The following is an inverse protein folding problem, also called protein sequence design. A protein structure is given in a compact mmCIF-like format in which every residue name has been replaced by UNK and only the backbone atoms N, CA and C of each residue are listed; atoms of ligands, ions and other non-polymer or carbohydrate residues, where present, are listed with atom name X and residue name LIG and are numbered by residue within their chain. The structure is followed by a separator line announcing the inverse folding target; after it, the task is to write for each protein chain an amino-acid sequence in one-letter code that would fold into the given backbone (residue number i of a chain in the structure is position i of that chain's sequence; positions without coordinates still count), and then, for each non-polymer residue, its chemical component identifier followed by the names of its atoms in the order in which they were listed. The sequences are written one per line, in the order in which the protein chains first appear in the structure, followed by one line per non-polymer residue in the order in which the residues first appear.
data_IF_394005215413
#
_entry.id   IF_394005215413
#
_cell.length_a   1.000
_cell.length_b   1.000
_cell.length_c   1.000
_cell.angle_alpha   90.00
_cell.angle_beta   90.00
_cell.angle_gamma   90.00
#
_symmetry.space_group_name_H-M   'P 1'
#
loop_
_entity.id
_entity.type
_entity.pdbx_description
1 polymer ?
#
# COMPACT_ATOMS: atom_id res chain seq x y z
N UNK A 1 29.16 -4.40 26.23
CA UNK A 1 28.78 -5.55 25.55
C UNK A 1 29.99 -5.71 24.30
N UNK A 2 30.33 -7.14 23.89
CA UNK A 2 31.23 -6.82 23.10
C UNK A 2 30.61 -6.34 21.54
N UNK A 3 31.59 -6.08 20.17
CA UNK A 3 31.20 -5.82 19.27
C UNK A 3 30.23 -6.70 18.31
N UNK A 4 30.46 -8.10 18.39
CA UNK A 4 29.93 -9.15 17.67
C UNK A 4 28.05 -8.80 18.57
N UNK A 5 28.03 -8.74 19.77
CA UNK A 5 26.61 -8.75 20.60
C UNK A 5 25.67 -7.28 19.93
N UNK A 6 26.75 -6.39 20.28
CA UNK A 6 25.92 -5.38 19.52
C UNK A 6 25.40 -5.05 17.83
N UNK A 7 26.34 -6.17 17.18
CA UNK A 7 25.39 -6.11 15.83
C UNK A 7 24.46 -7.09 16.01
N UNK A 8 24.24 -8.36 16.66
CA UNK A 8 23.42 -8.90 16.54
C UNK A 8 22.20 -8.32 17.30
N UNK A 9 22.01 -7.46 18.09
CA UNK A 9 20.90 -6.66 18.87
C UNK A 9 20.68 -5.44 17.39
N UNK A 10 21.40 -4.91 16.94
CA UNK A 10 21.36 -4.16 16.00
C UNK A 10 20.32 -4.76 14.63
N UNK A 11 20.77 -6.06 14.32
CA UNK A 11 20.11 -6.87 13.27
C UNK A 11 18.18 -7.37 13.44
N UNK A 12 18.34 -7.68 15.15
CA UNK A 12 17.36 -7.85 15.81
C UNK A 12 16.04 -6.74 15.43
N UNK A 13 16.79 -5.63 15.89
CA UNK A 13 15.82 -4.27 15.54
C UNK A 13 15.49 -3.89 14.12
N UNK A 14 16.02 -4.39 13.58
CA UNK A 14 16.02 -4.35 11.90
C UNK A 14 15.03 -5.05 11.39
N UNK A 15 14.88 -6.25 12.16
CA UNK A 15 13.79 -7.42 12.06
C UNK A 15 12.90 -6.88 12.33
N UNK A 16 12.47 -6.93 13.76
CA UNK A 16 11.43 -6.37 14.43
C UNK A 16 10.56 -5.05 13.50
N UNK A 17 11.64 -3.72 13.05
CA UNK A 17 10.70 -3.14 12.25
C UNK A 17 10.35 -3.99 10.65
N UNK A 18 10.69 -4.76 10.11
CA UNK A 18 10.38 -5.29 8.81
C UNK A 18 9.07 -5.80 9.54
N UNK A 19 9.06 -6.73 10.56
CA UNK A 19 8.13 -7.42 11.12
C UNK A 19 6.72 -6.29 11.26
N UNK A 20 6.98 -4.96 12.18
CA UNK A 20 6.43 -3.85 12.39
C UNK A 20 5.70 -3.33 10.64
N UNK A 21 6.67 -3.15 9.90
CA UNK A 21 5.73 -3.03 8.65
C UNK A 21 5.03 -3.87 7.57
N UNK A 22 4.89 -5.45 7.99
CA UNK A 22 4.34 -6.33 7.85
C UNK A 22 3.39 -6.18 8.36
N UNK A 23 3.18 -6.11 9.72
CA UNK A 23 1.86 -6.25 10.09
C UNK A 23 1.15 -4.96 9.47
N UNK A 24 1.83 -3.56 9.76
CA UNK A 24 1.20 -2.17 8.89
C UNK A 24 0.52 -2.17 8.11
N UNK A 25 1.65 -3.00 7.14
CA UNK A 25 1.00 -3.63 5.57
C UNK A 25 -0.15 -4.25 5.04
N UNK A 26 -0.33 -5.45 6.22
CA UNK A 26 -1.29 -6.61 5.91
C UNK A 26 -2.50 -6.07 6.16
N UNK A 27 -2.91 -4.78 7.50
CA UNK A 27 -3.69 -4.26 8.36
C UNK A 27 -4.33 -3.14 7.32
N UNK A 28 -4.04 -2.81 6.31
CA UNK A 28 -3.85 -2.00 4.88
C UNK A 28 -5.06 -2.92 4.45
N UNK A 29 -4.21 -3.86 3.67
CA UNK A 29 -5.69 -4.96 2.68
C UNK A 29 -5.91 -5.68 3.00
N UNK A 30 -6.09 -6.18 4.59
CA UNK A 30 -6.46 -7.57 4.94
C UNK A 30 -8.18 -7.50 4.51
N UNK A 31 -9.15 -6.73 4.73
CA UNK A 31 -10.34 -5.78 4.75
C UNK A 31 -10.77 -6.31 3.08
N UNK A 32 -9.91 -6.53 2.00
CA UNK A 32 -10.20 -6.30 0.82
C UNK A 32 -10.62 -8.04 0.47
N UNK A 33 -9.26 -8.82 1.23
CA UNK A 33 -10.13 -10.57 1.08
C UNK A 33 -11.35 -10.98 2.34
N UNK A 34 -11.59 -9.93 2.89
CA UNK A 34 -13.21 -9.78 3.32
C UNK A 34 -13.75 -9.39 3.35
N UNK A 35 -14.09 -8.92 2.52
CA UNK A 35 -15.38 -7.60 2.17
C UNK A 35 -16.64 -8.25 2.18
N UNK A 36 -16.57 -9.41 2.00
CA UNK A 36 -18.35 -9.96 1.83
C UNK A 36 -18.58 -10.65 3.19
N UNK A 37 -18.03 -10.36 3.97
CA UNK A 37 -17.83 -11.46 5.07
C UNK A 37 -18.75 -10.40 6.27
N UNK A 38 -17.46 -9.39 5.67
CA UNK A 38 -18.24 -8.08 7.19
C UNK A 38 -19.23 -7.45 6.74
N UNK A 39 -19.35 -7.44 5.28
CA UNK A 39 -20.84 -6.80 4.61
C UNK A 39 -22.08 -7.64 5.24
N UNK A 40 -21.58 -8.88 5.45
CA UNK A 40 -22.29 -10.12 5.73
C UNK A 40 -22.92 -9.58 6.97
N UNK A 41 -22.08 -9.54 8.21
CA UNK A 41 -22.11 -9.21 9.42
C UNK A 41 -22.77 -8.23 9.78
N UNK A 42 -22.74 -7.00 8.91
CA UNK A 42 -23.44 -5.90 9.30
C UNK A 42 -24.82 -5.74 8.74
N UNK A 43 -25.23 -6.55 7.87
CA UNK A 43 -26.42 -6.80 6.92
C UNK A 43 -26.16 -5.34 5.62
N UNK A 44 -25.05 -5.37 5.13
CA UNK A 44 -24.91 -4.18 4.63
C UNK A 44 -24.51 -4.79 2.71
N UNK A 45 -24.51 -3.91 1.40
CA UNK A 45 -24.22 -4.14 0.40
C UNK A 45 -23.11 -4.15 0.45
N UNK A 46 -21.76 -5.42 -0.15
CA UNK A 46 -20.19 -5.77 -0.23
C UNK A 46 -19.84 -4.50 -0.86
N UNK A 47 -20.70 -3.69 -1.59
CA UNK A 47 -20.35 -2.41 -2.08
C UNK A 47 -20.13 -1.53 -0.92
N UNK A 48 -21.01 -0.99 -0.32
CA UNK A 48 -21.11 -0.19 1.04
C UNK A 48 -19.39 -0.20 1.41
N UNK A 49 -19.42 -1.13 2.14
CA UNK A 49 -18.34 -2.34 3.09
C UNK A 49 -17.17 -1.49 2.14
N UNK A 50 -16.74 -1.87 1.22
CA UNK A 50 -15.30 -1.32 0.36
C UNK A 50 -15.50 0.36 0.73
N UNK A 51 -16.47 1.37 1.23
CA UNK A 51 -16.01 2.69 1.77
C UNK A 51 -15.21 2.49 2.70
N UNK A 52 -14.72 1.53 3.35
CA UNK A 52 -14.21 1.72 4.57
C UNK A 52 -12.87 1.88 4.10
N UNK A 53 -12.54 1.53 2.92
CA UNK A 53 -11.12 1.35 1.91
C UNK A 53 -10.69 2.46 1.66
N UNK A 54 -11.82 3.71 1.51
CA UNK A 54 -11.41 5.26 0.78
C UNK A 54 -11.76 6.09 2.18
N UNK A 55 -12.20 5.41 3.09
CA UNK A 55 -12.42 6.19 4.57
C UNK A 55 -10.15 6.21 4.85
N UNK A 56 -10.40 5.17 5.45
CA UNK A 56 -8.75 4.89 5.81
C UNK A 56 -7.57 5.02 4.54
N UNK A 57 -7.62 5.12 3.39
CA UNK A 57 -6.96 6.05 2.52
C UNK A 57 -6.89 7.05 2.31
N UNK A 58 -8.06 8.37 2.73
CA UNK A 58 -8.11 9.29 2.76
C UNK A 58 -7.93 9.97 3.84
N UNK A 59 -7.98 9.27 4.65
CA UNK A 59 -7.54 9.56 6.25
C UNK A 59 -5.81 9.51 6.15
N UNK A 60 -5.22 8.40 5.43
CA UNK A 60 -3.87 8.65 5.15
C UNK A 60 -3.54 9.90 4.74
N UNK A 61 -3.93 9.60 3.27
CA UNK A 61 -3.64 11.05 2.75
C UNK A 61 -3.71 12.71 3.17
N UNK A 62 -4.32 12.52 4.25
CA UNK A 62 -4.92 13.93 4.99
C UNK A 62 -4.29 13.78 6.17
N UNK A 63 -3.94 13.23 6.51
CA UNK A 63 -3.41 12.93 8.32
C UNK A 63 -1.68 13.51 7.91
N UNK A 64 -1.42 12.23 6.62
CA UNK A 64 0.38 11.99 6.28
C UNK A 64 1.07 13.09 6.70
N UNK A 65 1.15 14.41 6.04
CA UNK A 65 1.56 15.74 6.04
C UNK A 65 1.42 16.35 7.54
N UNK A 66 0.26 16.71 7.43
CA UNK A 66 -0.19 17.41 9.24
C UNK A 66 0.35 16.25 10.22
N UNK A 67 0.33 15.11 9.99
CA UNK A 67 1.00 14.27 11.46
C UNK A 67 2.55 14.10 11.25
N UNK A 68 3.19 14.17 10.52
CA UNK A 68 4.60 14.17 10.13
C UNK A 68 5.49 15.79 10.81
N UNK A 69 4.45 16.85 10.28
CA UNK A 69 4.93 17.94 10.80
C UNK A 69 4.74 17.98 12.32
N UNK A 70 3.94 17.64 12.74
CA UNK A 70 3.13 18.04 14.17
C UNK A 70 4.24 16.83 15.50
N UNK A 71 4.56 15.81 14.91
CA UNK A 71 5.37 15.09 15.26
C UNK A 71 6.93 14.58 15.22
N UNK A 72 7.14 15.78 14.28
CA UNK A 72 8.82 16.06 13.80
C UNK A 72 9.56 15.87 14.55
N UNK A 73 8.98 16.96 15.97
CA UNK A 73 10.54 16.93 17.17
C UNK A 73 10.11 15.85 18.20
N UNK A 74 9.53 14.69 18.07
CA UNK A 74 9.53 13.63 18.82
C UNK A 74 10.31 12.94 18.85
N UNK A 75 11.01 12.56 19.93
CA UNK A 75 11.80 11.16 20.13
C UNK A 75 11.17 9.77 19.16
N UNK A 76 12.13 9.09 18.63
CA UNK A 76 11.60 8.59 17.74
C UNK A 76 10.98 7.00 18.42
N UNK A 77 11.00 6.58 19.19
CA UNK A 77 10.69 5.54 20.31
C UNK A 77 9.53 5.97 20.78
N UNK A 78 9.62 6.93 21.30
CA UNK A 78 8.26 7.27 22.40
C UNK A 78 6.79 7.54 20.93
N UNK A 79 7.23 8.24 19.83
CA UNK A 79 6.69 8.22 18.91
C UNK A 79 5.83 7.02 18.13
N UNK A 80 7.06 5.87 18.23
CA UNK A 80 6.40 4.22 17.67
C UNK A 80 5.94 3.93 18.48
N UNK A 81 6.08 3.72 19.83
CA UNK A 81 5.31 3.20 20.82
C UNK A 81 3.73 3.93 20.92
N UNK A 82 3.84 5.44 20.61
CA UNK A 82 2.35 5.68 20.49
C UNK A 82 1.57 5.68 19.17
N UNK A 83 2.24 5.25 18.11
CA UNK A 83 1.65 4.91 17.16
C UNK A 83 1.18 3.09 17.36
N UNK A 84 1.95 2.53 17.78
CA UNK A 84 1.40 0.80 18.05
C UNK A 84 0.37 0.90 19.35
N UNK A 85 -0.10 2.38 20.45
CA UNK A 85 -1.08 2.35 21.09
C UNK A 85 -2.56 2.50 20.27
N UNK A 86 -2.42 3.62 19.95
CA UNK A 86 -3.26 4.05 18.80
C UNK A 86 -3.94 2.95 17.56
N UNK A 87 -2.77 2.51 17.03
CA UNK A 87 -3.15 0.95 16.48
C UNK A 87 -3.68 0.29 16.77
N UNK A 88 -2.73 -0.38 17.92
CA UNK A 88 -3.50 -1.36 18.80
C UNK A 88 -5.13 -1.04 18.99
N UNK A 89 -5.67 0.48 19.97
CA UNK A 89 -6.78 0.96 20.10
C UNK A 89 -7.77 1.07 19.04
N UNK A 90 -7.27 0.88 17.59
CA UNK A 90 -8.10 0.84 16.43
C UNK A 90 -8.14 -0.92 16.51
N UNK A 91 -7.37 -1.59 16.29
CA UNK A 91 -7.89 -2.85 15.89
C UNK A 91 -8.78 -3.36 17.01
N UNK A 92 -8.84 -3.01 18.28
CA UNK A 92 -9.39 -3.74 19.67
C UNK A 92 -11.15 -3.09 18.65
N UNK A 93 -11.33 -1.80 18.71
CA UNK A 93 -12.24 -1.14 18.10
C UNK A 93 -13.08 -2.08 16.61
N UNK A 94 -12.27 -2.37 16.11
CA UNK A 94 -12.42 -3.64 15.00
C UNK A 94 -13.14 -4.52 15.64
N UNK A 95 -12.43 -5.19 16.65
CA UNK A 95 -12.97 -6.17 17.35
C UNK A 95 -14.57 -6.56 17.44
N UNK A 96 -14.80 -5.22 18.50
CA UNK A 96 -16.04 -5.34 19.21
C UNK A 96 -16.82 -4.23 18.31
N UNK A 97 -16.48 -3.56 17.52
CA UNK A 97 -17.57 -3.37 16.05
C UNK A 97 -19.03 -4.16 16.04
N UNK A 98 -19.94 -3.31 16.95
CA UNK A 98 -21.44 -3.67 16.50
C UNK A 98 -22.17 -2.98 15.88
N UNK A 99 -21.38 -2.09 15.00
CA UNK A 99 -21.89 -1.55 13.76
C UNK A 99 -20.95 -1.36 12.79
N UNK A 100 -20.99 -0.84 11.91
CA UNK A 100 -20.17 -0.26 10.45
C UNK A 100 -19.47 1.13 10.55
N UNK A 101 -20.03 1.62 11.13
CA UNK A 101 -19.86 2.91 12.10
C UNK A 101 -18.52 3.27 12.57
N UNK A 102 -18.68 2.09 13.56
CA UNK A 102 -17.40 1.97 14.47
C UNK A 102 -16.61 1.24 14.13
N UNK A 103 -16.54 0.46 12.99
CA UNK A 103 -15.34 -0.44 12.79
C UNK A 103 -14.89 1.13 11.21
N UNK A 104 -15.33 1.34 10.67
CA UNK A 104 -15.01 3.46 9.85
C UNK A 104 -14.05 3.91 11.33
N UNK A 105 -14.09 4.43 12.20
CA UNK A 105 -14.03 4.87 13.57
C UNK A 105 -12.44 4.15 13.78
N UNK A 106 -12.93 2.80 13.95
CA UNK A 106 -11.49 2.26 14.24
C UNK A 106 -10.27 2.12 12.93
N UNK A 107 -10.82 2.02 11.88
CA UNK A 107 -10.15 2.19 10.40
C UNK A 107 -9.50 3.53 10.50
N UNK A 108 -9.99 4.72 11.38
CA UNK A 108 -9.48 5.96 11.09
C UNK A 108 -8.43 5.98 12.26
N UNK A 109 -8.63 5.37 13.19
CA UNK A 109 -7.58 5.46 14.33
C UNK A 109 -6.30 4.94 13.66
N UNK A 110 -6.56 3.47 12.85
CA UNK A 110 -5.48 2.77 12.68
C UNK A 110 -4.87 3.39 11.39
N UNK A 111 -5.35 3.97 10.78
CA UNK A 111 -5.14 5.22 9.41
C UNK A 111 -4.13 6.45 9.95
N UNK A 112 -4.34 6.95 11.15
CA UNK A 112 -3.63 7.85 11.67
C UNK A 112 -2.13 7.30 12.22
N UNK A 113 -2.18 5.72 12.61
CA UNK A 113 -0.93 5.73 13.01
C UNK A 113 -0.24 5.17 11.96
N UNK A 114 -1.05 4.39 10.94
CA UNK A 114 -0.53 4.02 9.54
C UNK A 114 0.67 5.31 8.83
N UNK A 115 -0.03 6.65 8.72
CA UNK A 115 0.42 7.52 7.64
C UNK A 115 1.46 7.96 8.64
N UNK A 116 1.88 8.19 10.11
CA UNK A 116 2.92 8.75 10.60
C UNK A 116 3.99 7.53 10.48
N UNK A 117 4.02 6.09 10.72
CA UNK A 117 4.63 5.15 11.03
C UNK A 117 5.46 4.88 9.30
N UNK A 118 4.76 5.00 8.15
CA UNK A 118 5.42 4.95 7.21
C UNK A 118 6.04 6.42 6.92
N UNK A 119 5.67 7.32 7.56
CA UNK A 119 6.65 8.71 7.43
C UNK A 119 8.37 8.39 7.72
N UNK A 120 8.39 7.80 9.01
CA UNK A 120 9.61 7.84 9.75
C UNK A 120 10.34 6.44 10.10
N UNK A 121 9.61 5.57 9.41
CA UNK A 121 10.09 3.98 9.30
C UNK A 121 11.19 3.58 8.26
N UNK A 122 11.23 4.01 6.85
CA UNK A 122 12.40 4.24 6.10
C UNK A 122 14.14 5.24 7.03
N UNK A 123 13.77 5.97 7.51
CA UNK A 123 14.78 6.66 7.86
C UNK A 123 15.26 6.14 9.64
N UNK A 124 14.32 5.42 10.51
CA UNK A 124 14.62 5.10 11.38
C UNK A 124 15.25 3.74 11.43
N UNK A 125 14.80 3.06 9.99
CA UNK A 125 15.32 1.45 9.65
C UNK A 125 17.35 1.95 9.81
N UNK A 126 17.44 3.03 8.93
CA UNK A 126 18.57 3.21 8.47
C UNK A 126 19.30 3.39 9.68
N UNK A 127 18.34 3.81 10.68
CA UNK A 127 19.67 4.87 11.64
C UNK A 127 19.79 3.71 13.28
N UNK A 128 19.25 2.40 12.98
CA UNK A 128 19.43 1.26 13.91
C UNK A 128 20.24 0.74 13.11
N UNK A 129 19.93 0.44 11.80
CA UNK A 129 21.02 -0.44 10.89
C UNK A 129 23.10 -0.85 11.49
N UNK A 130 23.33 -1.50 11.51
CA UNK A 130 24.87 -1.77 11.29
C UNK A 130 25.38 -0.98 10.53
N UNK A 131 26.31 -0.20 10.08
CA UNK A 131 26.81 1.23 9.45
C UNK A 131 26.72 0.68 8.22
N UNK A 132 27.79 -0.38 8.09
CA UNK A 132 28.12 -1.12 7.29
C UNK A 132 26.47 -1.75 5.98
N UNK A 133 25.53 -1.91 6.81
CA UNK A 133 24.47 -2.75 6.49
C UNK A 133 23.15 -2.12 6.25
N UNK A 134 22.92 -0.55 5.70
CA UNK A 134 21.79 0.08 5.57
C UNK A 134 21.05 -0.27 4.57
N UNK A 135 21.15 -0.46 3.61
CA UNK A 135 21.06 -0.70 2.14
C UNK A 135 20.29 -2.26 2.50
N UNK A 136 20.80 -2.78 2.90
CA UNK A 136 20.27 -4.52 3.82
C UNK A 136 19.29 -4.24 4.51
N UNK A 137 19.63 -3.66 5.57
CA UNK A 137 18.56 -3.12 6.43
C UNK A 137 16.82 -2.39 5.88
N UNK A 138 17.10 -1.51 4.44
CA UNK A 138 15.77 -1.17 3.98
C UNK A 138 15.29 -2.26 2.89
N UNK A 139 16.11 -3.34 2.41
CA UNK A 139 15.84 -4.53 1.62
C UNK A 139 14.94 -5.18 2.81
N UNK A 140 15.22 -5.58 3.99
CA UNK A 140 14.62 -6.44 5.10
C UNK A 140 13.26 -5.92 4.99
N UNK A 141 13.23 -4.49 5.13
CA UNK A 141 11.84 -3.95 5.43
C UNK A 141 10.82 -3.85 4.54
N UNK A 142 11.21 -3.83 3.27
CA UNK A 142 11.05 -4.15 1.74
C UNK A 142 10.22 -5.57 1.77
N UNK A 143 11.06 -6.69 2.17
CA UNK A 143 10.72 -7.89 2.24
C UNK A 143 9.39 -7.99 3.09
N UNK A 144 9.37 -7.60 4.28
CA UNK A 144 8.40 -7.33 5.68
C UNK A 144 7.18 -6.57 4.75
N UNK A 145 7.15 -5.73 3.64
CA UNK A 145 6.22 -5.42 3.08
C UNK A 145 5.00 -5.95 2.29
N UNK A 146 6.75 -6.69 1.26
CA UNK A 146 5.71 -7.79 0.36
C UNK A 146 5.76 -9.11 0.70
N UNK A 147 6.39 -9.74 2.19
CA UNK A 147 5.27 -10.63 2.29
C UNK A 147 3.83 -10.56 3.02
N UNK A 148 3.91 -9.37 3.50
CA UNK A 148 2.37 -9.02 3.87
C UNK A 148 1.54 -8.86 2.98
N UNK A 149 1.78 -8.78 1.87
CA UNK A 149 0.72 -8.61 -0.26
C UNK A 149 1.15 -10.18 -0.10
N UNK A 150 1.82 -11.00 0.13
CA UNK A 150 2.21 -12.54 -0.36
C UNK A 150 1.43 -13.09 0.61
N UNK A 151 1.49 -13.29 1.74
CA UNK A 151 0.95 -13.84 3.18
C UNK A 151 0.00 -13.87 3.53
N UNK A 152 -0.19 -12.11 4.39
CA UNK A 152 -0.76 -11.02 4.88
C UNK A 152 -2.13 -11.26 4.70
N UNK A 153 -2.69 -10.78 3.14
CA UNK A 153 -3.85 -11.31 2.76
C UNK A 153 -4.76 -12.77 2.98
N UNK A 154 -4.05 -13.83 2.39
CA UNK A 154 -4.57 -15.22 2.07
C UNK A 154 -4.43 -15.43 3.33
N UNK A 155 -3.36 -15.31 4.37
CA UNK A 155 -3.84 -16.10 6.00
C UNK A 155 -4.79 -15.40 6.28
N UNK A 156 -4.53 -13.95 6.49
CA UNK A 156 -6.03 -13.21 7.19
C UNK A 156 -7.52 -13.46 6.75
N UNK A 157 -7.98 -14.21 5.38
CA UNK A 157 -8.83 -14.59 5.00
C UNK A 157 -9.02 -15.85 5.61
N UNK A 158 -7.73 -16.90 5.60
CA UNK A 158 -8.01 -18.01 5.66
C UNK A 158 -8.78 -17.99 7.41
N UNK A 159 -8.02 -16.96 8.24
CA UNK A 159 -8.76 -16.81 9.52
C UNK A 159 -9.86 -16.48 9.40
N UNK A 160 -10.33 -15.10 8.74
CA UNK A 160 -11.58 -14.88 8.92
C UNK A 160 -12.51 -15.81 8.48
N UNK A 161 -12.35 -16.71 7.62
CA UNK A 161 -13.32 -17.55 6.90
C UNK A 161 -13.73 -18.75 8.02
N UNK A 162 -12.38 -19.05 8.99
CA UNK A 162 -12.83 -20.36 9.71
C UNK A 162 -13.07 -19.92 11.49
N UNK A 163 -12.79 -18.68 11.40
CA UNK A 163 -12.98 -17.82 12.51
C UNK A 163 -13.82 -16.57 13.32
N UNK A 164 -13.88 -16.19 12.03
CA UNK A 164 -14.46 -14.86 11.62
C UNK A 164 -13.56 -13.79 11.64
N UNK A 165 -14.17 -12.69 10.85
CA UNK A 165 -13.23 -11.67 10.44
C UNK A 165 -12.50 -10.38 11.81
N UNK A 166 -13.48 -10.60 12.55
CA UNK A 166 -13.72 -9.51 13.95
C UNK A 166 -11.74 -10.19 14.51
N UNK A 167 -11.83 -11.76 14.55
CA UNK A 167 -11.12 -12.46 15.15
C UNK A 167 -9.69 -12.20 14.03
N UNK A 168 -9.29 -12.39 13.14
CA UNK A 168 -7.97 -11.67 12.50
C UNK A 168 -8.00 -10.57 13.03
N UNK A 169 -8.98 -9.13 12.90
CA UNK A 169 -8.25 -7.80 13.32
C UNK A 169 -7.72 -8.23 14.75
N UNK A 170 -8.25 -9.11 15.43
CA UNK A 170 -8.14 -9.81 16.92
C UNK A 170 -6.34 -9.97 17.17
N UNK A 171 -6.14 -10.84 16.31
CA UNK A 171 -4.69 -11.41 16.39
C UNK A 171 -3.74 -10.30 15.65
N UNK A 172 -4.11 -9.49 14.69
CA UNK A 172 -3.31 -8.50 14.50
C UNK A 172 -3.00 -7.35 15.57
N UNK A 173 -4.11 -7.39 16.72
CA UNK A 173 -4.27 -6.39 17.61
C UNK A 173 -2.58 -7.23 18.33
N UNK A 174 -3.29 -8.29 19.15
CA UNK A 174 -2.01 -9.17 19.61
C UNK A 174 -0.79 -9.52 19.44
N UNK A 175 -0.58 -9.32 17.57
CA UNK A 175 0.84 -9.23 17.35
C UNK A 175 1.50 -7.72 17.46
N UNK A 176 0.74 -6.89 16.95
CA UNK A 176 0.96 -5.40 16.90
C UNK A 176 1.35 -4.97 19.02
N UNK A 177 0.65 -5.79 19.59
CA UNK A 177 1.06 -5.49 21.17
C UNK A 177 2.42 -6.28 21.72
N UNK A 178 3.02 -7.72 20.79
CA UNK A 178 4.06 -7.69 21.44
C UNK A 178 5.10 -6.81 20.91
N UNK A 179 4.88 -6.57 19.58
CA UNK A 179 6.18 -5.88 18.50
C UNK A 179 5.99 -4.53 19.17
N UNK A 180 5.24 -3.93 20.33
CA UNK A 180 5.02 -2.94 21.04
C UNK A 180 6.17 -3.01 22.25
N UNK A 181 5.92 -4.20 22.88
CA UNK A 181 6.95 -4.67 23.96
C UNK A 181 7.71 -4.44 23.36
N UNK A 182 8.25 -5.08 22.85
CA UNK A 182 9.81 -5.41 21.55
C UNK A 182 10.44 -4.05 21.39
N UNK A 183 9.77 -3.30 20.76
CA UNK A 183 10.31 -2.12 20.35
C UNK A 183 10.39 -1.19 21.94
N UNK A 184 9.70 -1.17 23.03
CA UNK A 184 10.18 -0.65 24.06
C UNK A 184 11.44 -1.20 24.76
N UNK A 185 11.84 -2.16 24.60
CA UNK A 185 12.86 -3.08 25.08
C UNK A 185 13.83 -3.16 23.93
N UNK A 186 13.89 -3.10 22.94
CA UNK A 186 15.27 -3.49 22.31
C UNK A 186 15.35 -1.67 21.81
N UNK A 187 14.76 -0.92 21.15
CA UNK A 187 14.69 0.47 20.47
C UNK A 187 15.90 1.49 21.65
N UNK A 188 16.79 1.73 21.03
CA UNK A 188 17.18 3.08 22.22
C UNK A 188 16.76 4.21 22.05
N UNK A 189 16.52 5.38 22.51
CA UNK A 189 16.63 6.38 22.44
C UNK A 189 16.90 6.81 21.38
N UNK A 190 16.26 7.72 20.63
CA UNK A 190 16.78 8.36 18.90
C UNK A 190 15.81 9.58 18.73
N UNK A 191 16.81 10.62 19.06
CA UNK A 191 16.36 11.88 18.98
C UNK A 191 15.68 12.09 17.70
N UNK A 192 15.00 13.09 16.87
CA UNK A 192 14.57 13.10 15.78
C UNK A 192 15.71 14.32 15.21
N UNK A 193 16.18 13.45 14.04
CA UNK A 193 16.98 14.48 12.76
C UNK A 193 16.11 14.73 11.63
N UNK A 194 16.47 15.88 11.34
CA UNK A 194 15.95 16.02 9.48
C UNK A 194 14.40 15.70 9.73
N UNK A 195 13.64 16.74 10.53
CA UNK A 195 11.74 16.83 10.01
C UNK A 195 12.23 17.58 8.54
N UNK A 196 11.66 17.02 7.75
CA UNK A 196 11.62 17.64 6.29
C UNK A 196 10.92 19.44 6.16
N UNK A 197 11.18 20.18 5.38
CA UNK A 197 10.72 21.78 5.72
C UNK A 197 9.59 21.49 4.49
N UNK A 198 8.67 22.49 5.07
CA UNK A 198 7.53 22.71 4.47
C UNK A 198 8.19 23.83 3.17
N UNK A 199 9.27 24.52 3.49
CA UNK A 199 9.68 24.96 2.31
C UNK A 199 9.98 25.06 1.09
N UNK A 200 10.28 23.65 0.80
CA UNK A 200 9.94 23.02 -0.49
C UNK A 200 8.95 22.77 -0.83
N UNK A 201 7.91 22.55 -0.48
CA UNK A 201 6.22 22.32 -1.30
C UNK A 201 6.10 23.99 -2.32
N UNK A 202 6.63 25.14 -2.40
CA UNK A 202 6.33 25.84 -3.88
C UNK A 202 7.00 25.40 -4.50
N UNK A 203 8.20 24.56 -4.41
CA UNK A 203 9.46 24.47 -4.80
C UNK A 203 9.47 23.53 -6.26
N UNK A 204 8.77 22.25 -5.56
CA UNK A 204 7.89 20.93 -5.92
C UNK A 204 6.88 21.75 -6.84
N UNK A 205 5.67 22.24 -6.43
CA UNK A 205 4.62 22.44 -7.41
C UNK A 205 5.24 23.53 -8.65
N UNK A 206 6.25 23.62 -8.72
CA UNK A 206 6.43 23.98 -9.86
C UNK A 206 7.17 23.44 -10.97
N UNK A 207 7.20 22.00 -10.28
CA UNK A 207 7.92 21.19 -11.90
C UNK A 207 6.83 20.76 -12.40
N UNK A 208 6.79 20.76 -13.48
CA UNK A 208 5.70 20.05 -14.16
C UNK A 208 5.54 18.63 -14.61
N UNK A 209 6.94 18.26 -14.71
CA UNK A 209 7.10 16.39 -15.01
C UNK A 209 6.95 15.80 -13.31
N UNK A 210 7.12 16.25 -12.36
CA UNK A 210 6.54 15.69 -11.06
C UNK A 210 5.44 16.37 -10.92
N UNK A 211 4.65 17.62 -11.11
CA UNK A 211 3.11 17.12 -10.97
C UNK A 211 1.87 15.98 -12.17
N UNK A 212 2.70 15.96 -13.27
CA UNK A 212 2.17 14.83 -14.27
C UNK A 212 2.53 13.48 -13.41
N UNK A 213 3.69 13.01 -13.27
CA UNK A 213 3.57 12.00 -12.82
C UNK A 213 2.61 11.78 -11.49
N UNK A 214 2.72 12.49 -10.49
CA UNK A 214 1.61 12.53 -9.47
C UNK A 214 0.31 12.64 -9.68
N UNK A 215 -0.04 13.12 -10.67
CA UNK A 215 -1.47 12.45 -11.40
C UNK A 215 -1.72 11.76 -12.02
N UNK A 216 -0.60 11.09 -13.13
CA UNK A 216 -0.85 10.24 -13.84
C UNK A 216 -0.29 8.81 -11.93
N UNK A 217 0.15 8.74 -10.97
CA UNK A 217 0.22 7.65 -10.07
C UNK A 217 -1.21 7.98 -9.49
N UNK A 218 -1.92 8.84 -9.04
CA UNK A 218 -3.34 9.01 -8.79
C UNK A 218 -4.15 7.97 -9.46
N UNK A 219 -4.39 8.29 -10.71
CA UNK A 219 -4.86 7.91 -11.85
C UNK A 219 -4.58 6.64 -12.40
N UNK A 220 -3.78 5.55 -12.06
CA UNK A 220 -2.97 4.78 -12.13
C UNK A 220 -3.22 3.67 -11.01
N UNK A 221 -2.89 4.39 -9.47
CA UNK A 221 -3.43 3.69 -8.44
C UNK A 221 -5.15 3.96 -8.09
N UNK A 222 -5.66 4.63 -8.83
CA UNK A 222 -7.25 4.66 -9.02
C UNK A 222 -7.84 3.74 -9.80
N UNK A 223 -7.23 3.28 -10.41
CA UNK A 223 -7.36 2.26 -11.84
C UNK A 223 -7.26 0.83 -11.12
N UNK A 224 -6.08 0.67 -10.36
CA UNK A 224 -6.30 -0.53 -9.95
C UNK A 224 -6.94 -0.80 -8.56
N UNK A 225 -7.44 0.19 -7.74
CA UNK A 225 -8.16 -0.01 -6.66
C UNK A 225 -9.86 0.25 -7.04
N UNK A 226 -10.24 0.51 -8.22
CA UNK A 226 -11.66 0.06 -9.01
C UNK A 226 -11.78 -1.05 -8.58
N UNK A 227 -11.12 -1.69 -8.98
CA UNK A 227 -11.40 -3.13 -9.23
C UNK A 227 -10.58 -4.19 -8.23
N UNK A 228 -9.77 -3.86 -7.61
CA UNK A 228 -8.91 -5.02 -6.60
C UNK A 228 -9.78 -4.85 -5.15
N UNK A 229 -10.51 -3.64 -5.12
CA UNK A 229 -10.93 -3.71 -3.34
C UNK A 229 -12.04 -4.36 -3.41
N UNK A 230 -12.51 -4.36 -4.27
CA UNK A 230 -13.91 -5.41 -4.44
C UNK A 230 -13.49 -6.36 -5.65
N UNK A 231 -12.26 -7.57 -5.56
CA UNK A 231 -11.92 -8.58 -6.26
C UNK A 231 -12.34 -9.71 -5.53
N UNK A 232 -12.71 -9.89 -4.32
CA UNK A 232 -13.02 -10.73 -3.67
C UNK A 232 -14.60 -10.98 -4.13
N UNK A 233 -15.69 -9.88 -3.88
CA UNK A 233 -16.71 -10.49 -4.25
C UNK A 233 -17.26 -10.41 -5.82
N UNK A 234 -16.18 -9.90 -6.61
CA UNK A 234 -16.33 -10.14 -7.97
C UNK A 234 -16.09 -11.61 -8.03
N UNK A 235 -15.00 -12.17 -8.26
CA UNK A 235 -14.58 -13.32 -7.81
C UNK A 235 -15.70 -14.38 -7.75
N UNK A 236 -16.27 -14.33 -6.47
CA UNK A 236 -17.55 -15.08 -5.90
C UNK A 236 -18.78 -15.02 -6.43
N UNK A 237 -19.02 -13.63 -6.71
CA UNK A 237 -20.24 -13.28 -7.37
C UNK A 237 -20.39 -13.33 -8.76
N UNK A 238 -19.46 -12.96 -9.51
CA UNK A 238 -19.24 -12.54 -11.02
C UNK A 238 -19.17 -13.95 -11.48
N UNK A 239 -17.53 -14.36 -11.35
CA UNK A 239 -16.82 -15.65 -11.34
C UNK A 239 -17.33 -16.48 -10.13
N UNK A 240 -18.16 -16.84 -10.36
CA UNK A 240 -18.79 -18.07 -9.31
C UNK A 240 -17.37 -19.08 -8.72
N UNK A 241 -16.39 -18.20 -8.53
CA UNK A 241 -15.40 -19.36 -8.02
C UNK A 241 -15.49 -19.59 -6.63
N UNK A 242 -14.84 -20.86 -6.05
CA UNK A 242 -15.24 -21.40 -4.74
C UNK A 242 -14.31 -19.93 -3.61
N UNK A 243 -14.70 -19.93 -2.70
CA UNK A 243 -14.15 -19.20 -1.31
C UNK A 243 -12.08 -19.64 -1.46
N UNK A 244 -12.11 -20.50 -1.46
CA UNK A 244 -11.02 -21.40 -0.86
C UNK A 244 -9.92 -20.91 -2.83
N UNK A 245 -10.47 -21.04 -3.66
CA UNK A 245 -10.22 -20.81 -4.63
C UNK A 245 -9.89 -19.03 -4.86
N UNK A 246 -10.44 -18.11 -4.38
CA UNK A 246 -10.16 -16.92 -4.60
C UNK A 246 -9.35 -16.62 -3.69
N UNK A 247 -8.56 -17.58 -2.47
CA UNK A 247 -7.50 -16.60 -1.39
C UNK A 247 -6.54 -17.44 -2.44
N UNK A 248 -6.40 -18.62 -3.20
CA UNK A 248 -5.60 -18.82 -4.40
C UNK A 248 -5.06 -17.67 -5.13
N UNK A 249 -5.91 -17.76 -5.93
CA UNK A 249 -5.86 -16.43 -6.63
C UNK A 249 -5.09 -14.90 -6.30
N UNK A 250 -5.52 -14.32 -4.94
CA UNK A 250 -5.02 -13.22 -4.37
C UNK A 250 -3.73 -13.66 -3.84
N UNK A 251 -3.36 -14.68 -3.64
CA UNK A 251 -1.79 -15.38 -3.05
C UNK A 251 -0.59 -15.50 -4.67
N UNK A 252 -1.28 -16.18 -5.47
CA UNK A 252 -0.70 -15.39 -6.76
C UNK A 252 -0.57 -14.20 -7.23
N UNK A 253 -1.12 -13.48 -6.74
CA UNK A 253 -1.35 -12.13 -7.20
C UNK A 253 -0.26 -11.35 -6.13
N UNK A 254 -0.16 -12.07 -5.10
CA UNK A 254 0.49 -11.34 -4.47
C UNK A 254 2.64 -11.55 -4.79
N UNK A 255 2.55 -13.19 -5.22
CA UNK A 255 3.70 -13.33 -5.07
C UNK A 255 4.14 -13.85 -6.82
N UNK A 256 3.16 -12.57 -7.44
CA UNK A 256 3.56 -11.48 -8.89
C UNK A 256 4.06 -10.46 -8.40
N UNK A 257 4.41 -9.90 -7.39
CA UNK A 257 5.43 -8.90 -6.69
C UNK A 257 6.71 -9.36 -6.52
N UNK A 258 6.99 -10.45 -6.41
CA UNK A 258 8.42 -10.96 -6.99
C UNK A 258 9.33 -10.93 -7.91
N UNK A 259 8.26 -11.72 -9.11
CA UNK A 259 8.71 -11.33 -10.51
C UNK A 259 9.06 -9.72 -10.67
N UNK A 260 7.98 -8.94 -10.54
CA UNK A 260 7.56 -7.80 -10.66
C UNK A 260 9.11 -7.23 -10.33
N UNK A 261 10.03 -7.13 -9.14
CA UNK A 261 10.99 -6.69 -8.24
C UNK A 261 12.25 -7.08 -9.08
N UNK A 262 12.17 -8.43 -9.51
CA UNK A 262 13.01 -9.02 -10.66
C UNK A 262 13.20 -8.44 -11.92
N UNK A 263 11.92 -7.76 -12.96
CA UNK A 263 11.85 -7.74 -13.84
C UNK A 263 12.02 -6.19 -14.00
N UNK A 264 12.12 -5.03 -12.74
CA UNK A 264 12.38 -4.55 -12.27
C UNK A 264 14.08 -3.95 -12.61
N UNK A 265 14.46 -4.69 -11.57
CA UNK A 265 16.40 -4.80 -11.61
C UNK A 265 16.44 -4.90 -13.08
N UNK A 266 16.32 -5.85 -13.66
CA UNK A 266 16.90 -5.98 -14.86
C UNK A 266 16.33 -5.38 -15.86
N UNK A 267 15.56 -5.11 -15.90
CA UNK A 267 14.43 -4.14 -17.46
C UNK A 267 15.20 -2.89 -17.41
N UNK A 268 14.01 -2.16 -16.14
CA UNK A 268 14.00 -0.89 -15.97
C UNK A 268 15.42 0.28 -16.23
N UNK A 269 16.71 -0.30 -16.56
CA UNK A 269 18.19 0.26 -16.78
C UNK A 269 18.12 0.64 -18.10
N UNK A 270 17.55 -0.21 -18.91
CA UNK A 270 17.32 -0.47 -20.65
C UNK A 270 16.16 1.01 -20.95
N UNK A 271 15.48 1.15 -20.13
CA UNK A 271 14.74 1.91 -21.08
C UNK A 271 13.46 2.74 -20.12
N UNK A 272 13.88 3.42 -18.49
CA UNK A 272 12.99 3.78 -17.81
C UNK A 272 11.66 3.99 -18.33
N UNK A 273 11.56 4.90 -19.28
CA UNK A 273 10.20 5.49 -19.63
C UNK A 273 9.53 4.65 -20.32
N UNK A 274 10.02 3.42 -21.22
CA UNK A 274 9.26 2.37 -21.89
C UNK A 274 8.72 1.30 -20.92
N UNK A 275 9.87 1.18 -20.12
CA UNK A 275 9.30 0.36 -18.95
C UNK A 275 8.13 0.40 -17.52
N UNK A 276 7.77 1.55 -17.89
CA UNK A 276 6.93 2.21 -17.16
C UNK A 276 5.33 2.03 -17.95
N UNK A 277 5.52 2.83 -19.33
CA UNK A 277 4.48 2.25 -20.47
C UNK A 277 3.97 0.89 -20.56
N UNK A 278 4.91 0.02 -20.78
CA UNK A 278 4.70 -1.37 -20.34
C UNK A 278 3.77 -1.77 -19.41
N UNK A 279 4.69 -1.48 -18.24
CA UNK A 279 3.69 -1.69 -17.09
C UNK A 279 2.38 -1.01 -16.88
N UNK A 280 2.19 0.30 -17.02
CA UNK A 280 0.90 0.48 -16.87
C UNK A 280 0.01 0.08 -18.32
N UNK A 281 -0.02 -0.11 -19.26
CA UNK A 281 -0.24 -1.36 -20.42
C UNK A 281 -1.18 -2.45 -19.64
N UNK A 282 -0.01 -3.16 -19.35
CA UNK A 282 -0.27 -4.53 -19.15
C UNK A 282 -0.87 -4.45 -17.82
N UNK A 283 -1.04 -3.71 -16.87
CA UNK A 283 -2.17 -3.08 -15.69
C UNK A 283 -3.56 -2.77 -16.43
N UNK A 284 -3.60 -2.10 -17.36
CA UNK A 284 -4.84 -1.54 -18.29
C UNK A 284 -5.37 -2.77 -19.15
N UNK A 285 -4.58 -3.53 -19.48
CA UNK A 285 -4.88 -4.33 -20.39
C UNK A 285 -5.49 -5.75 -19.33
N UNK A 286 -4.81 -5.91 -18.45
CA UNK A 286 -5.64 -7.30 -17.43
C UNK A 286 -6.73 -6.64 -16.88
N UNK A 287 -7.02 -5.10 -16.41
CA UNK A 287 -8.22 -4.71 -16.01
C UNK A 287 -9.66 -4.89 -17.59
N UNK A 288 -8.91 -4.82 -18.33
CA UNK A 288 -10.18 -4.70 -19.44
C UNK A 288 -10.38 -6.09 -19.91
N UNK A 289 -9.84 -7.14 -19.59
CA UNK A 289 -9.87 -8.51 -19.50
C UNK A 289 -10.32 -9.21 -18.25
N UNK A 290 -10.47 -8.45 -17.37
CA UNK A 290 -10.85 -9.09 -16.40
C UNK A 290 -12.26 -9.74 -16.18
N UNK A 291 -13.57 -9.03 -16.64
CA UNK A 291 -15.00 -10.14 -17.01
C UNK A 291 -14.05 -11.26 -17.75
N UNK A 292 -13.83 -10.96 -18.73
CA UNK A 292 -13.80 -12.40 -19.93
C UNK A 292 -12.51 -13.91 -19.37
N UNK A 293 -11.49 -13.15 -17.96
CA UNK A 293 -11.12 -13.90 -17.55
C UNK A 293 -11.67 -14.56 -16.37
N UNK A 294 -13.43 -14.47 -16.28
CA UNK A 294 -13.74 -15.43 -15.31
C UNK A 294 -14.26 -16.80 -16.20
N UNK A 295 -14.21 -16.87 -17.31
CA UNK A 295 -14.65 -18.20 -17.82
C UNK A 295 -14.43 -19.22 -17.55
N UNK A 296 -12.68 -19.56 -17.39
CA UNK A 296 -12.02 -20.42 -16.62
C UNK A 296 -11.03 -19.93 -15.61
N UNK A 297 -10.89 -21.08 -15.33
CA UNK A 297 -9.84 -21.10 -13.64
C UNK A 297 -8.70 -20.25 -14.00
N UNK A 298 -8.03 -21.32 -15.08
CA UNK A 298 -6.41 -21.05 -15.65
C UNK A 298 -6.47 -19.54 -16.19
N UNK A 299 -7.54 -18.77 -17.15
CA UNK A 299 -7.38 -17.32 -17.48
C UNK A 299 -7.50 -16.52 -17.04
N UNK A 300 -8.16 -17.02 -15.33
CA UNK A 300 -8.32 -15.61 -13.93
C UNK A 300 -7.15 -15.74 -13.66
N UNK A 301 -6.03 -17.19 -13.51
CA UNK A 301 -4.85 -17.23 -12.56
C UNK A 301 -4.22 -16.27 -13.14
N UNK A 302 -3.89 -16.72 -15.02
CA UNK A 302 -2.63 -15.88 -15.66
C UNK A 302 -2.82 -14.20 -15.80
N UNK A 303 -4.02 -14.01 -15.58
CA UNK A 303 -4.63 -12.60 -15.75
C UNK A 303 -4.48 -11.78 -14.27
N UNK A 304 -4.34 -12.77 -13.25
CA UNK A 304 -4.41 -12.14 -11.91
C UNK A 304 -2.51 -12.00 -11.83
N UNK A 305 -1.65 -12.72 -11.75
CA UNK A 305 -0.64 -12.86 -12.15
C UNK A 305 0.04 -11.83 -12.54
N UNK A 306 -0.16 -11.42 -13.89
CA UNK A 306 0.41 -10.34 -15.28
C UNK A 306 -0.20 -9.30 -14.34
N UNK A 307 -1.58 -8.94 -13.91
CA UNK A 307 -2.04 -8.12 -13.39
C UNK A 307 -0.79 -7.18 -11.66
N UNK A 308 -0.75 -8.19 -11.19
CA UNK A 308 0.13 -8.20 -10.05
C UNK A 308 1.41 -7.82 -10.84
N UNK A 309 2.13 -8.34 -11.52
CA UNK A 309 3.52 -7.91 -12.12
C UNK A 309 3.26 -6.71 -12.36
N UNK A 310 2.41 -6.08 -12.97
CA UNK A 310 2.12 -4.86 -13.81
C UNK A 310 1.87 -3.95 -12.49
N UNK A 311 1.09 -3.91 -11.52
CA UNK A 311 1.20 -3.21 -9.83
C UNK A 311 2.41 -3.27 -9.43
N UNK A 312 3.42 -4.05 -9.35
CA UNK A 312 4.60 -4.44 -8.55
C UNK A 312 5.49 -3.53 -9.79
N UNK A 313 5.71 -3.61 -11.15
CA UNK A 313 6.39 -2.33 -11.20
C UNK A 313 6.26 -1.19 -11.75
N UNK A 314 5.10 -1.03 -11.87
CA UNK A 314 4.56 0.53 -11.67
C UNK A 314 5.19 0.93 -10.24
N UNK A 315 5.00 0.27 -9.37
CA UNK A 315 5.15 1.14 -7.84
C UNK A 315 6.50 1.60 -8.04
N UNK A 316 7.37 0.29 -7.87
CA UNK A 316 8.76 0.51 -8.11
C UNK A 316 9.53 1.52 -9.11
N UNK A 317 8.94 1.67 -10.29
CA UNK A 317 9.07 2.35 -11.20
C UNK A 317 8.99 3.81 -11.22
N UNK A 318 7.76 4.27 -10.51
CA UNK A 318 7.26 5.47 -10.20
C UNK A 318 7.45 6.29 -8.89
N UNK A 319 8.01 5.58 -8.18
CA UNK A 319 8.84 5.76 -7.12
C UNK A 319 10.42 6.27 -7.25
N UNK A 320 11.41 5.49 -8.15
CA UNK A 320 12.65 5.95 -8.10
C UNK A 320 12.45 7.05 -8.76
N UNK A 321 11.64 7.61 -10.21
CA UNK A 321 11.33 8.42 -11.04
C UNK A 321 10.85 9.69 -10.31
N UNK A 322 10.13 9.96 -8.95
CA UNK A 322 9.76 10.78 -8.04
C UNK A 322 11.38 11.23 -7.24
N UNK A 323 12.03 10.15 -6.77
CA UNK A 323 13.03 10.36 -6.16
C UNK A 323 14.58 11.10 -7.18
N UNK A 324 14.59 10.98 -8.51
CA UNK A 324 14.98 11.69 -9.49
C UNK A 324 14.53 12.98 -9.65
N UNK A 325 13.35 12.95 -10.00
CA UNK A 325 12.54 14.67 -9.94
C UNK A 325 12.95 15.45 -9.06
N UNK A 326 12.90 15.02 -7.95
CA UNK A 326 13.47 15.60 -6.80
C UNK A 326 14.55 15.34 -5.83
N UNK A 327 15.99 15.52 -6.46
CA UNK A 327 16.84 15.29 -5.74
C UNK A 327 17.28 16.04 -4.36
N UNK A 328 16.72 17.54 -4.70
CA UNK A 328 17.26 18.79 -3.58
C UNK A 328 16.12 18.44 -2.57
N UNK A 329 14.84 17.82 -2.47
CA UNK A 329 13.87 17.86 -1.44
C UNK A 329 12.90 16.37 -1.43
N UNK A 330 13.92 15.23 -1.60
CA UNK A 330 13.37 13.75 -1.67
C UNK A 330 12.52 13.08 -0.38
N UNK A 331 12.71 13.88 0.56
CA UNK A 331 11.88 13.52 1.58
C UNK A 331 10.28 14.11 1.74
N UNK A 332 10.45 15.21 1.18
CA UNK A 332 8.97 15.90 0.83
C UNK A 332 8.05 15.16 -0.03
N UNK A 333 8.97 15.41 -1.38
CA UNK A 333 8.73 14.58 -2.49
C UNK A 333 7.82 13.27 -1.95
N UNK A 334 8.58 12.46 -1.41
CA UNK A 334 8.20 11.10 -1.27
C UNK A 334 7.12 10.99 -0.75
N UNK A 335 6.91 11.99 0.53
CA UNK A 335 5.68 11.95 1.37
C UNK A 335 4.39 12.57 0.83
N UNK A 336 4.43 13.76 -0.28
CA UNK A 336 3.52 13.54 -1.66
C UNK A 336 2.99 12.83 -2.12
N UNK A 337 4.71 11.82 -2.67
CA UNK A 337 3.62 10.71 -3.44
C UNK A 337 3.14 9.68 -2.50
N UNK A 338 3.90 9.43 -1.42
CA UNK A 338 2.59 8.65 -0.53
C UNK A 338 1.26 9.17 -0.42
N UNK A 339 0.82 9.96 -0.31
CA UNK A 339 -0.18 10.85 0.11
C UNK A 339 -1.03 10.38 -1.17
N UNK A 340 -0.34 10.96 -2.30
CA UNK A 340 -0.95 10.61 -3.38
C UNK A 340 -1.42 9.28 -4.14
N UNK A 341 -0.72 8.53 -3.74
CA UNK A 341 -0.90 6.85 -3.66
C UNK A 341 -1.62 6.83 -3.32
N UNK A 342 -2.16 7.11 -2.04
CA UNK A 342 -3.21 7.10 -0.85
C UNK A 342 -4.73 7.70 -1.64
N UNK A 343 -4.08 8.65 -2.26
CA UNK A 343 -5.73 9.39 -2.91
C UNK A 343 -6.31 8.43 -3.82
N UNK A 344 -4.92 7.84 -4.38
CA UNK A 344 -5.39 6.75 -5.45
C UNK A 344 -6.04 5.67 -4.92
N UNK A 345 -5.98 5.01 -3.95
CA UNK A 345 -5.99 4.04 -3.46
C UNK A 345 -7.90 4.66 -3.06
N UNK A 346 -7.76 5.47 -1.98
CA UNK A 346 -9.25 5.66 -1.76
C UNK A 346 -9.87 6.54 -2.75
N UNK A 347 -9.87 6.95 -3.89
CA UNK A 347 -10.66 7.36 -5.08
C UNK A 347 -11.27 6.23 -5.83
N UNK A 348 -10.10 5.27 -5.83
CA UNK A 348 -10.14 3.79 -6.78
C UNK A 348 -10.99 2.67 -6.18
N UNK A 349 -11.40 2.92 -4.31
CA UNK A 349 -12.70 1.93 -3.64
C UNK A 349 -13.86 2.72 -3.83
N UNK A 350 -13.63 3.98 -3.81
CA UNK A 350 -14.89 5.13 -4.20
C UNK A 350 -15.70 5.09 -5.37
N UNK A 351 -14.64 4.93 -6.44
CA UNK A 351 -15.24 4.31 -8.13
C UNK A 351 -15.86 2.88 -8.40
N UNK A 352 -14.70 2.08 -7.41
CA UNK A 352 -15.37 0.91 -7.63
C UNK A 352 -16.74 0.74 -6.38
N UNK A 353 -17.06 1.36 -5.64
CA UNK A 353 -18.11 1.29 -4.99
C UNK A 353 -19.60 1.33 -5.78
N UNK A 354 -19.21 3.12 -6.57
CA UNK A 354 -20.05 3.61 -7.36
C UNK A 354 -20.88 2.62 -8.44
N UNK A 355 -19.33 1.90 -9.38
CA UNK A 355 -19.62 1.35 -10.33
C UNK A 355 -20.10 0.20 -10.15
N UNK A 356 -19.76 -0.73 -8.57
CA UNK A 356 -20.53 -1.70 -8.10
C UNK A 356 -22.43 -1.85 -7.84
N UNK A 357 -22.51 -0.62 -7.20
CA UNK A 357 -23.73 0.10 -6.80
C UNK A 357 -24.32 0.42 -7.97
N UNK A 358 -24.27 0.95 -8.90
CA UNK A 358 -24.90 1.85 -9.92
C UNK A 358 -25.12 1.04 -11.23
N UNK A 359 -23.96 0.48 -11.45
CA UNK A 359 -23.63 -0.22 -13.29
C UNK A 359 -23.68 -1.83 -12.91
N UNK A 360 -22.91 -2.15 -12.25
CA UNK A 360 -22.76 -3.54 -11.68
C UNK A 360 -21.48 -4.02 -11.40
N UNK A 361 -21.19 -5.09 -10.82
CA UNK A 361 -19.87 -5.44 -9.83
C UNK A 361 -18.77 -5.94 -11.62
N UNK A 362 -19.74 -6.43 -12.25
CA UNK A 362 -19.02 -6.86 -13.51
C UNK A 362 -18.18 -5.78 -14.16
N UNK A 363 -19.01 -4.95 -14.07
CA UNK A 363 -18.10 -3.53 -14.48
C UNK A 363 -16.46 -2.79 -14.14
N UNK A 364 -16.49 -3.22 -12.97
CA UNK A 364 -15.06 -2.54 -12.11
C UNK A 364 -13.87 -2.87 -13.07
N UNK A 365 -13.45 -3.93 -13.83
CA UNK A 365 -12.65 -4.13 -14.71
C UNK A 365 -12.71 -2.69 -15.57
N UNK A 366 -13.55 -3.08 -16.58
CA UNK A 366 -13.63 -1.57 -17.41
C UNK A 366 -13.60 -0.49 -17.27
N UNK A 367 -14.25 0.00 -16.25
CA UNK A 367 -14.16 1.65 -15.40
C UNK A 367 -12.30 1.42 -14.93
N UNK A 368 -12.11 0.49 -14.32
CA UNK A 368 -10.80 0.65 -13.63
C UNK A 368 -9.71 0.73 -15.45
N UNK A 369 -9.79 -0.05 -16.13
CA UNK A 369 -9.39 -0.05 -17.54
C UNK A 369 -9.53 1.62 -18.04
N UNK A 370 -10.17 2.02 -18.21
CA UNK A 370 -10.10 3.35 -19.04
C UNK A 370 -9.30 4.45 -17.61
N UNK A 371 -9.63 4.43 -16.71
CA UNK A 371 -9.04 4.89 -16.26
C UNK A 371 -7.40 5.09 -16.17
N UNK A 372 -6.96 3.46 -16.20
CA UNK A 372 -5.53 3.11 -16.18
C UNK A 372 -5.30 3.68 -17.77
N UNK A 373 -5.90 3.95 -18.99
CA UNK A 373 -5.64 4.28 -19.95
C UNK A 373 -5.40 5.63 -20.33
N UNK A 374 -6.68 6.52 -19.76
CA UNK A 374 -6.24 7.90 -19.01
C UNK A 374 -4.99 8.37 -18.41
N UNK A 375 -4.02 7.63 -17.32
CA UNK A 375 -3.30 7.94 -16.65
C UNK A 375 -2.11 7.55 -17.83
N UNK A 376 -1.99 6.47 -18.86
CA UNK A 376 -1.01 6.02 -19.68
C UNK A 376 -0.83 6.86 -20.39
N UNK A 377 -2.06 7.35 -20.81
CA UNK A 377 -1.78 8.80 -21.94
C UNK A 377 -1.33 10.08 -21.35
N UNK A 378 -1.82 10.45 -20.35
CA UNK A 378 -1.24 11.26 -19.49
C UNK A 378 0.21 11.26 -19.53
N UNK A 379 0.56 10.05 -18.55
CA UNK A 379 1.74 10.04 -18.59
C UNK A 379 3.00 9.80 -19.95
N UNK A 380 2.41 9.99 -20.51
CA UNK A 380 3.24 9.51 -21.91
C UNK A 380 3.06 11.48 -22.46
N UNK A 381 2.12 11.58 -22.63
CA UNK A 381 1.54 13.26 -23.00
C UNK A 381 2.53 14.13 -21.98
N UNK A 382 2.83 14.13 -20.90
CA UNK A 382 3.51 14.60 -19.81
C UNK A 382 5.00 14.66 -19.92
N UNK A 383 5.34 13.45 -20.53
CA UNK A 383 6.97 12.60 -20.92
C UNK A 383 7.04 13.65 -21.59
N UNK A 384 6.32 13.64 -23.35
CA UNK A 384 6.84 14.11 -24.32
C UNK A 384 7.31 15.88 -24.18
N UNK A 385 6.26 16.35 -23.53
CA UNK A 385 5.95 17.45 -23.49
C UNK A 385 6.87 18.58 -22.86
N UNK A 386 7.55 17.73 -21.57
CA UNK A 386 8.36 18.42 -20.97
C UNK A 386 9.69 17.22 -20.86
N UNK A 387 9.65 16.47 -21.43
CA UNK A 387 11.38 15.76 -21.97
C UNK A 387 12.82 16.26 -21.89
N UNK A 388 12.43 17.49 -22.60
CA UNK A 388 13.62 18.63 -22.51
C UNK A 388 14.42 19.13 -21.76
N UNK A 389 13.24 19.57 -20.45
CA UNK A 389 13.54 19.79 -18.95
C UNK A 389 14.32 18.73 -18.24
N UNK A 390 13.95 17.30 -18.64
CA UNK A 390 15.03 16.67 -18.18
C UNK A 390 16.26 15.94 -18.36
N UNK A 391 16.43 16.39 -20.02
CA UNK A 391 17.65 16.42 -20.34
C UNK A 391 18.95 17.37 -20.20
N UNK A 392 18.13 18.51 -19.58
CA UNK A 392 19.57 19.82 -19.41
C UNK A 392 19.57 19.92 -18.06
N UNK A 393 19.52 18.17 -17.23
CA UNK A 393 20.07 18.56 -15.51
C UNK A 393 21.03 17.26 -15.54
#
# INVERSE_FOLDING_TARGET
MSPLNIRKVQSWRVLLMAFAGFIFNTTEFVPVAMLSDIATSFDMQTADTGLMMTVYAWTVLIVSLPAMLLTGEMERKNLLTKLFIIFIIGHILSVIAWNFWILLIARVCIAIAHSVFWSITASLVMRIAPKDKKTQALGMLAIGTSLATILGLPIGRIIGQLVGWRVTFGIIALLAFFVMLLIIQLLPKLPSKNAGSIASLPILAKRPLLIGLYIATMLIVAAHFTAYTYIEPFMIKIGHLDPNFTTFVLLIFGISGILASLLFNRLHRFGPTKFVVVAMGLQSLSLLLLLLSTEYIITMLALSFLWGIGVGCIGLALQIRVLRLAPDATDVATAIYSGIYNAGIGTGALFGNLVATHIGLDKIGYIGAMLGLCSLILFIGSHLKYRHTFLSK
#
